data_IF_110268174951
#
_entry.id   IF_110268174951
#
_cell.length_a   1.000
_cell.length_b   1.000
_cell.length_c   1.000
_cell.angle_alpha   90.00
_cell.angle_beta   90.00
_cell.angle_gamma   90.00
#
_symmetry.space_group_name_H-M   'P 1'
#
loop_
_entity.id
_entity.type
_entity.pdbx_description
1 polymer ?
#
# COMPACT_ATOMS: atom_id res chain seq x y z
N UNK A 1 6.14 -22.67 -40.53
CA UNK A 1 7.01 -22.01 -39.05
C UNK A 1 6.24 -21.11 -38.72
N UNK A 2 5.23 -20.85 -37.97
CA UNK A 2 4.30 -19.74 -37.38
C UNK A 2 4.87 -18.95 -36.60
N UNK A 3 5.89 -17.66 -36.92
CA UNK A 3 6.13 -16.87 -35.88
C UNK A 3 5.29 -16.31 -34.93
N UNK A 4 5.50 -16.99 -33.52
CA UNK A 4 4.61 -16.59 -32.57
C UNK A 4 5.14 -14.50 -32.84
N UNK A 5 4.05 -13.93 -33.09
CA UNK A 5 3.85 -12.38 -32.42
C UNK A 5 3.18 -12.25 -31.06
N UNK A 6 4.25 -12.50 -29.82
CA UNK A 6 3.82 -12.41 -29.11
C UNK A 6 3.88 -10.70 -28.65
N UNK A 7 2.33 -10.69 -28.74
CA UNK A 7 1.63 -9.25 -28.87
C UNK A 7 1.31 -8.87 -27.08
N UNK A 8 2.64 -8.11 -26.61
CA UNK A 8 2.66 -7.88 -25.32
C UNK A 8 1.38 -6.67 -24.82
N UNK A 9 0.40 -6.84 -24.33
CA UNK A 9 -0.24 -5.62 -23.66
C UNK A 9 0.48 -5.21 -22.71
N UNK A 10 0.57 -3.23 -23.29
CA UNK A 10 1.39 -2.73 -22.99
C UNK A 10 0.87 -2.13 -21.50
N UNK A 11 -0.36 -2.60 -21.44
CA UNK A 11 -1.48 -2.20 -19.70
C UNK A 11 -0.54 -3.21 -18.98
N UNK A 12 -0.84 -4.62 -19.03
CA UNK A 12 -0.18 -5.47 -18.56
C UNK A 12 1.26 -5.25 -18.13
N UNK A 13 2.20 -5.34 -18.60
CA UNK A 13 3.78 -4.60 -18.62
C UNK A 13 3.31 -3.43 -17.77
N UNK A 14 3.08 -2.50 -17.67
CA UNK A 14 3.06 -1.25 -16.77
C UNK A 14 2.24 -1.32 -15.54
N UNK A 15 1.26 -2.05 -15.72
CA UNK A 15 0.80 -3.04 -14.36
C UNK A 15 1.98 -3.71 -13.44
N UNK A 16 2.44 -4.40 -14.32
CA UNK A 16 3.88 -5.95 -13.64
C UNK A 16 4.62 -4.72 -13.00
N UNK A 17 5.18 -3.93 -13.91
CA UNK A 17 6.30 -3.15 -13.38
C UNK A 17 6.29 -1.93 -12.50
N UNK A 18 5.05 -1.33 -12.39
CA UNK A 18 4.36 -0.26 -11.36
C UNK A 18 4.30 -1.24 -10.20
N UNK A 19 3.59 -3.20 -10.42
CA UNK A 19 3.38 -3.59 -8.60
C UNK A 19 5.18 -4.10 -8.47
N UNK A 20 6.15 -4.24 -9.17
CA UNK A 20 7.45 -4.45 -8.54
C UNK A 20 8.04 -3.55 -8.22
N UNK A 21 7.28 -2.17 -8.51
CA UNK A 21 8.52 -0.72 -8.30
C UNK A 21 7.58 -1.17 -6.94
N UNK A 22 6.39 -1.35 -6.39
CA UNK A 22 5.92 -0.70 -4.96
C UNK A 22 6.87 -2.40 -4.11
N UNK A 23 7.26 -3.09 -4.61
CA UNK A 23 7.79 -4.22 -3.62
C UNK A 23 9.82 -3.39 -3.42
N UNK A 24 10.27 -3.04 -4.02
CA UNK A 24 11.57 -2.66 -4.18
C UNK A 24 11.49 -0.95 -3.42
N UNK A 25 10.74 -0.23 -3.54
CA UNK A 25 10.82 1.17 -3.32
C UNK A 25 9.59 1.27 -2.16
N UNK A 26 10.18 2.54 -0.84
CA UNK A 26 9.03 2.67 -0.40
C UNK A 26 8.05 3.88 -0.57
N UNK A 27 6.62 3.52 -0.44
CA UNK A 27 5.43 4.19 -0.36
C UNK A 27 4.75 4.83 0.63
N UNK A 28 4.41 6.13 -0.21
CA UNK A 28 3.64 6.41 1.09
C UNK A 28 2.09 7.16 0.59
N UNK A 29 1.24 6.72 1.01
CA UNK A 29 -0.48 6.90 0.83
C UNK A 29 -0.66 8.03 1.50
N UNK A 30 -0.83 9.26 0.94
CA UNK A 30 -1.16 11.01 2.01
C UNK A 30 -3.08 10.90 1.18
N UNK A 31 -3.37 11.53 2.45
CA UNK A 31 -4.69 12.04 2.14
C UNK A 31 -6.27 11.10 2.07
N UNK A 32 -5.89 9.55 2.12
CA UNK A 32 -6.80 8.69 2.23
C UNK A 32 -7.07 8.06 3.66
N UNK A 33 -8.54 7.49 3.73
CA UNK A 33 -8.46 6.87 4.77
C UNK A 33 -7.87 5.65 5.26
N UNK A 34 -8.39 5.25 6.16
CA UNK A 34 -7.50 3.85 6.44
C UNK A 34 -8.69 2.88 5.62
N UNK A 35 -9.97 3.21 5.59
CA UNK A 35 -11.24 2.44 5.16
C UNK A 35 -11.45 2.65 3.99
N UNK A 36 -10.48 3.74 2.95
CA UNK A 36 -10.61 3.84 1.41
C UNK A 36 -10.56 2.71 0.54
N UNK A 37 -11.64 2.64 -0.04
CA UNK A 37 -11.98 1.46 -0.78
C UNK A 37 -10.93 1.50 -2.44
N UNK A 38 -10.15 2.32 -2.87
CA UNK A 38 -9.09 2.48 -3.15
C UNK A 38 -8.10 1.85 -2.73
N UNK A 39 -7.98 2.42 -1.43
CA UNK A 39 -6.52 1.83 -0.47
C UNK A 39 -6.46 0.51 -0.82
N UNK A 40 -7.90 0.21 -0.14
CA UNK A 40 -7.67 -1.77 0.14
C UNK A 40 -7.80 -2.37 -1.13
N UNK A 41 -7.85 -1.71 -2.18
CA UNK A 41 -7.80 -2.32 -3.43
C UNK A 41 -6.66 -2.53 -4.10
N UNK A 42 -5.23 -1.67 -4.03
CA UNK A 42 -4.11 -1.56 -4.02
C UNK A 42 -3.40 -2.46 -3.02
N UNK A 43 -3.99 -2.44 -1.87
CA UNK A 43 -2.80 -3.42 -0.77
C UNK A 43 -3.28 -4.88 -1.03
N UNK A 44 -4.41 -4.87 -1.28
CA UNK A 44 -4.94 -6.50 -1.89
C UNK A 44 -4.00 -7.06 -3.09
N UNK A 45 -3.94 -6.19 -3.92
CA UNK A 45 -2.88 -6.16 -5.44
C UNK A 45 -1.84 -6.50 -5.28
N UNK A 46 -1.25 -6.08 -3.88
CA UNK A 46 0.59 -5.82 -3.23
C UNK A 46 0.29 -7.17 -2.29
N UNK A 47 -0.29 -7.32 -1.68
CA UNK A 47 -0.43 -8.94 -0.86
C UNK A 47 -0.27 -10.20 -1.66
N UNK A 48 -0.98 -10.06 -2.44
CA UNK A 48 -0.98 -10.89 -3.43
C UNK A 48 0.63 -11.54 -4.34
N UNK A 49 1.08 -10.57 -4.04
CA UNK A 49 2.56 -10.43 -4.39
C UNK A 49 3.52 -10.41 -3.80
N UNK A 50 3.41 -10.12 -2.61
CA UNK A 50 4.93 -9.46 -1.40
C UNK A 50 4.69 -9.86 -0.43
N UNK A 51 3.58 -10.41 -0.03
CA UNK A 51 3.21 -10.64 1.55
C UNK A 51 2.23 -12.13 1.56
N UNK A 52 3.03 -12.96 1.10
CA UNK A 52 2.42 -14.22 1.59
C UNK A 52 1.81 -14.68 3.08
N UNK A 53 0.89 -15.12 3.49
CA UNK A 53 0.48 -15.14 4.95
C UNK A 53 0.47 -13.57 5.62
N UNK A 54 -0.02 -12.97 5.20
CA UNK A 54 -0.30 -11.47 6.40
C UNK A 54 0.83 -11.23 6.94
N UNK A 55 2.01 -11.44 6.32
CA UNK A 55 3.40 -11.11 6.58
C UNK A 55 2.94 -8.76 6.66
N UNK A 56 3.45 -8.15 7.41
CA UNK A 56 3.83 -6.88 7.50
C UNK A 56 4.62 -6.75 5.68
N UNK A 57 3.82 -5.88 5.36
CA UNK A 57 4.49 -5.59 3.65
C UNK A 57 5.37 -4.16 4.08
N UNK A 58 6.49 -4.23 4.11
CA UNK A 58 7.53 -3.71 5.14
C UNK A 58 7.71 -1.92 3.86
N UNK A 59 7.91 -2.07 2.73
CA UNK A 59 8.32 -0.77 2.14
C UNK A 59 6.58 0.32 2.11
N UNK A 60 5.10 -0.05 2.53
CA UNK A 60 3.85 0.25 2.48
C UNK A 60 3.37 1.27 3.62
N UNK A 61 3.85 2.66 3.46
CA UNK A 61 3.02 3.14 4.58
C UNK A 61 2.16 4.35 4.26
N UNK A 62 0.70 4.42 5.26
CA UNK A 62 -0.18 4.75 5.03
C UNK A 62 0.00 5.83 6.08
N UNK A 63 0.19 7.82 5.50
CA UNK A 63 -0.24 8.68 6.08
C UNK A 63 -1.67 8.90 6.56
N UNK A 64 -1.69 9.23 8.20
CA UNK A 64 -3.28 9.34 8.38
C UNK A 64 -2.91 10.64 9.68
N UNK A 65 -4.41 11.16 9.14
CA UNK A 65 -4.54 12.26 10.00
C UNK A 65 -5.13 11.69 11.82
N UNK A 66 -3.99 12.72 12.92
CA UNK A 66 -4.47 12.44 14.33
C UNK A 66 -4.11 13.56 15.14
N UNK A 67 -5.47 14.10 15.52
CA UNK A 67 -5.31 14.97 16.94
C UNK A 67 -4.19 14.78 17.57
N UNK A 68 -4.76 13.71 18.13
CA UNK A 68 -3.90 12.93 19.44
C UNK A 68 -2.43 12.59 19.51
N UNK A 69 -2.03 12.16 17.78
CA UNK A 69 -1.02 11.57 18.01
C UNK A 69 0.41 11.86 18.68
N UNK A 70 0.27 13.45 18.92
CA UNK A 70 1.91 14.15 19.16
C UNK A 70 1.12 13.81 20.95
N UNK A 71 0.09 13.97 21.66
CA UNK A 71 -0.18 13.74 23.14
C UNK A 71 0.21 12.04 23.51
N UNK A 72 0.26 11.09 22.45
CA UNK A 72 0.44 10.01 22.67
C UNK A 72 1.63 9.40 22.51
N UNK A 73 2.63 10.13 21.77
CA UNK A 73 3.95 9.95 21.29
C UNK A 73 3.75 8.72 20.55
N UNK A 74 2.72 8.27 19.70
CA UNK A 74 2.72 7.27 19.41
C UNK A 74 2.62 7.13 17.72
N UNK A 75 3.60 7.80 17.11
CA UNK A 75 3.83 8.75 15.87
C UNK A 75 3.51 7.23 14.67
N UNK A 76 3.97 6.22 14.78
CA UNK A 76 4.19 4.86 13.93
C UNK A 76 3.50 3.77 15.06
N UNK A 77 2.44 3.05 13.92
CA UNK A 77 2.28 1.69 14.15
C UNK A 77 1.64 0.82 12.83
N UNK A 78 1.95 -0.62 13.39
CA UNK A 78 1.49 -1.71 12.37
C UNK A 78 -0.22 -1.98 12.70
N UNK A 79 -0.74 -1.59 11.75
CA UNK A 79 -1.93 -1.99 11.65
C UNK A 79 -2.61 -3.35 10.84
N UNK A 80 -3.62 -4.27 11.04
CA UNK A 80 -4.04 -4.94 10.14
C UNK A 80 -5.36 -4.79 10.04
N UNK A 81 -5.70 -4.21 8.03
CA UNK A 81 -6.68 -3.85 7.85
C UNK A 81 -6.93 -5.10 7.27
N UNK A 82 -8.69 -5.33 7.06
CA UNK A 82 -9.13 -5.90 6.18
C UNK A 82 -9.11 -5.24 4.70
N UNK A 83 -9.30 -6.09 3.66
CA UNK A 83 -9.49 -5.71 2.17
C UNK A 83 -10.02 -6.48 1.34
N UNK A 84 -11.03 -7.00 2.40
CA UNK A 84 -11.87 -7.98 1.45
C UNK A 84 -12.67 -9.32 2.45
N UNK A 85 -13.27 -10.30 2.22
CA UNK A 85 -14.13 -11.12 2.52
C UNK A 85 -13.31 -11.92 3.90
N UNK A 86 -12.12 -12.05 3.39
CA UNK A 86 -11.38 -12.80 4.06
C UNK A 86 -9.54 -12.64 4.02
N UNK A 87 -9.35 -11.67 3.79
CA UNK A 87 -7.66 -10.99 3.36
C UNK A 87 -7.99 -9.75 4.51
N UNK A 88 -6.58 -10.10 4.71
CA UNK A 88 -5.89 -8.79 5.75
C UNK A 88 -4.46 -8.56 5.29
N UNK A 89 -4.31 -7.48 5.16
CA UNK A 89 -2.90 -6.64 4.97
C UNK A 89 -2.11 -6.24 6.29
N UNK A 90 -1.02 -6.37 6.71
CA UNK A 90 -0.53 -5.50 7.78
C UNK A 90 0.27 -4.87 6.85
N UNK A 91 -0.10 -3.27 8.07
CA UNK A 91 1.24 -2.05 6.75
C UNK A 91 1.35 -1.31 8.09
N UNK A 92 2.88 0.01 7.37
CA UNK A 92 2.99 0.86 8.66
C UNK A 92 2.11 1.78 8.57
N UNK A 93 1.42 2.53 9.46
CA UNK A 93 0.74 3.92 9.71
C UNK A 93 1.51 5.00 10.20
N UNK A 94 1.56 5.92 9.70
CA UNK A 94 2.24 6.93 10.18
C UNK A 94 1.17 8.17 10.67
N UNK A 95 1.00 8.24 12.16
CA UNK A 95 0.23 9.73 12.47
C UNK A 95 0.77 10.90 12.54
N UNK A 96 0.17 12.00 12.24
CA UNK A 96 0.50 13.32 11.76
C UNK A 96 -0.84 14.14 12.09
N UNK A 97 -0.59 15.39 13.19
CA UNK A 97 -1.84 15.88 13.46
C UNK A 97 -1.69 17.63 12.72
N UNK A 98 -0.56 17.45 11.34
CA UNK A 98 -0.30 18.86 10.59
C UNK A 98 0.64 18.05 9.16
N UNK A 99 0.36 18.49 8.07
CA UNK A 99 0.66 17.97 6.74
C UNK A 99 1.70 19.22 6.09
N UNK A 100 1.72 20.32 7.39
CA UNK A 100 2.42 21.76 7.06
C UNK A 100 3.95 21.20 6.52
N UNK A 101 4.66 20.34 7.25
CA UNK A 101 6.07 19.52 6.69
C UNK A 101 6.13 18.80 5.16
N UNK A 102 5.24 18.66 4.82
CA UNK A 102 4.89 18.00 3.42
C UNK A 102 5.85 19.07 2.32
N UNK A 103 5.37 20.74 2.63
CA UNK A 103 5.34 21.32 1.76
C UNK A 103 6.80 22.66 2.08
#
# INVERSE_FOLDING_TARGET
MKIMLISINVRKYISAKLLTYFAEHPLFFFGYSINDENIKAILSDIDEIIAPNNALIPNIYLVSFSKDCEATGSHQKELLIGVGENKSVRIKVIYANNFGWIF
#
